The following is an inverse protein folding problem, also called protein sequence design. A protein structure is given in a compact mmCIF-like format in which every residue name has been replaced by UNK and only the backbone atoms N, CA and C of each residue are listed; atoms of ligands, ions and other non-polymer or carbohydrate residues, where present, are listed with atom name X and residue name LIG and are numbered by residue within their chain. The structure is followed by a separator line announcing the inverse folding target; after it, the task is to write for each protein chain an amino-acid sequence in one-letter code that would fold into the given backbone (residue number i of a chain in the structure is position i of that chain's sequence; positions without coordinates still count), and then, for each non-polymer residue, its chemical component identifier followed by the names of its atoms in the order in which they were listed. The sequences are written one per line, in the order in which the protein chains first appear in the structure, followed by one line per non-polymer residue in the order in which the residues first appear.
data_IF_438655703966
#
_entry.id   IF_438655703966
#
_cell.length_a   1.000
_cell.length_b   1.000
_cell.length_c   1.000
_cell.angle_alpha   90.00
_cell.angle_beta   90.00
_cell.angle_gamma   90.00
#
_symmetry.space_group_name_H-M   'P 1'
#
loop_
_entity.id
_entity.type
_entity.pdbx_description
1 polymer ?
#
# COMPACT_ATOMS: atom_id res chain seq x y z
N UNK A 1 21.17 13.71 -12.24
CA UNK A 1 21.45 15.11 -12.35
C UNK A 1 20.60 15.78 -13.33
N UNK A 2 19.34 15.04 -13.69
CA UNK A 2 18.51 16.29 -14.64
C UNK A 2 17.70 17.22 -13.19
N UNK A 3 17.48 16.46 -11.89
CA UNK A 3 16.39 17.33 -11.33
C UNK A 3 16.88 18.31 -10.43
N UNK A 4 18.82 18.36 -10.01
CA UNK A 4 19.70 19.53 -9.71
C UNK A 4 19.89 20.81 -10.80
N UNK A 5 19.90 20.51 -11.94
CA UNK A 5 19.87 21.02 -13.14
C UNK A 5 17.93 21.62 -13.31
N UNK A 6 17.27 21.23 -12.92
CA UNK A 6 15.80 22.03 -12.97
C UNK A 6 15.35 21.33 -14.69
N UNK A 7 15.54 20.11 -15.02
CA UNK A 7 15.22 19.56 -16.46
C UNK A 7 13.91 18.69 -15.57
N UNK A 8 13.17 18.40 -17.09
CA UNK A 8 12.27 17.23 -16.98
C UNK A 8 12.77 15.81 -16.07
N UNK A 9 11.85 15.52 -15.56
CA UNK A 9 12.60 13.97 -14.84
C UNK A 9 12.55 13.15 -16.21
N UNK A 10 13.55 12.22 -16.17
CA UNK A 10 13.28 10.96 -16.87
C UNK A 10 12.07 9.95 -16.20
N UNK A 11 11.38 9.97 -16.96
CA UNK A 11 10.13 8.67 -17.04
C UNK A 11 9.99 7.99 -17.80
N UNK A 12 9.51 6.69 -16.77
CA UNK A 12 9.48 4.91 -17.15
C UNK A 12 8.34 4.83 -17.30
N UNK A 13 7.77 3.65 -17.57
CA UNK A 13 6.20 2.60 -17.01
C UNK A 13 5.80 2.62 -15.67
N UNK A 14 4.93 2.74 -14.56
CA UNK A 14 4.89 1.95 -13.66
C UNK A 14 4.90 0.82 -13.72
N UNK A 15 4.03 -0.27 -14.47
CA UNK A 15 3.92 -1.43 -15.17
C UNK A 15 4.35 -1.90 -16.84
N UNK A 16 4.81 -2.79 -16.63
CA UNK A 16 5.15 -3.24 -18.30
C UNK A 16 5.49 -5.09 -17.95
N UNK A 17 4.57 -5.76 -18.71
CA UNK A 17 4.99 -7.01 -19.33
C UNK A 17 6.30 -7.47 -18.53
N UNK A 18 6.26 -8.77 -18.14
CA UNK A 18 7.89 -9.42 -17.23
C UNK A 18 8.91 -9.60 -18.68
N UNK A 19 10.20 -8.67 -18.13
CA UNK A 19 11.36 -8.39 -19.18
C UNK A 19 11.33 -6.96 -19.47
N UNK A 20 10.56 -5.98 -19.19
CA UNK A 20 10.51 -5.12 -19.72
C UNK A 20 10.75 -4.06 -18.44
N UNK A 21 12.02 -2.54 -19.18
CA UNK A 21 12.01 -1.69 -18.19
C UNK A 21 10.16 -1.00 -17.60
N UNK A 22 10.55 -0.94 -16.36
CA UNK A 22 9.17 -0.42 -15.72
C UNK A 22 9.63 -0.98 -13.85
N UNK A 23 8.33 -0.11 -13.10
CA UNK A 23 8.68 0.05 -11.89
C UNK A 23 8.30 -1.81 -11.20
N UNK A 24 7.16 -1.79 -11.92
CA UNK A 24 6.44 -3.29 -11.66
C UNK A 24 6.63 -4.06 -13.05
N UNK A 25 7.13 -5.10 -12.87
CA UNK A 25 7.16 -6.04 -14.32
C UNK A 25 6.31 -7.77 -13.54
N UNK A 26 6.00 -7.94 -12.23
CA UNK A 26 5.15 -9.07 -12.25
C UNK A 26 4.24 -9.39 -13.30
N UNK A 27 3.98 -11.04 -13.71
CA UNK A 27 2.80 -10.93 -14.43
C UNK A 27 1.72 -10.37 -14.38
N UNK A 28 0.87 -10.01 -12.73
CA UNK A 28 0.09 -9.66 -12.31
C UNK A 28 0.07 -8.09 -12.67
N UNK A 29 1.33 -7.49 -12.66
CA UNK A 29 1.15 -6.42 -12.74
C UNK A 29 0.25 -5.38 -13.17
N UNK A 30 0.72 -5.51 -15.10
CA UNK A 30 -0.02 -4.66 -16.06
C UNK A 30 -1.63 -5.07 -15.60
N UNK A 31 -2.14 -6.25 -16.21
CA UNK A 31 -3.75 -6.57 -16.02
C UNK A 31 -3.87 -5.86 -14.50
N UNK A 32 -3.72 -6.37 -13.51
CA UNK A 32 -3.68 -6.20 -11.82
C UNK A 32 -4.22 -4.63 -11.69
N UNK A 33 -2.88 -3.74 -12.04
CA UNK A 33 -2.67 -2.06 -12.20
C UNK A 33 -3.58 -1.52 -13.16
N UNK A 34 -4.18 -1.95 -14.20
CA UNK A 34 -5.14 -1.39 -15.55
C UNK A 34 -6.62 -1.79 -14.50
N UNK A 35 -6.82 -2.61 -14.34
CA UNK A 35 -8.22 -3.17 -13.59
C UNK A 35 -8.37 -2.01 -11.87
N UNK A 36 -7.80 -1.37 -11.59
CA UNK A 36 -7.67 -0.40 -10.79
C UNK A 36 -8.47 0.85 -11.30
N UNK A 37 -8.47 1.61 -12.54
CA UNK A 37 -9.12 2.72 -13.12
C UNK A 37 -9.97 2.17 -13.61
N UNK A 38 -10.94 0.93 -13.42
CA UNK A 38 -12.21 0.57 -14.06
C UNK A 38 -12.41 1.06 -15.63
N UNK A 39 -11.24 1.09 -16.49
CA UNK A 39 -11.43 1.98 -17.55
C UNK A 39 -11.63 3.27 -18.10
N UNK A 40 -11.33 4.19 -16.88
CA UNK A 40 -10.66 5.34 -17.22
C UNK A 40 -9.26 5.49 -17.76
N UNK A 41 -9.17 6.52 -18.00
CA UNK A 41 -7.54 7.00 -18.72
C UNK A 41 -7.43 7.48 -17.68
N UNK A 42 -4.97 6.75 -17.68
CA UNK A 42 -4.31 7.04 -16.94
C UNK A 42 -3.30 6.94 -17.43
N UNK A 43 -2.43 7.59 -16.99
CA UNK A 43 -0.61 7.94 -17.30
C UNK A 43 -0.06 6.72 -16.88
N UNK A 44 0.47 5.93 -18.00
CA UNK A 44 1.22 4.73 -17.75
C UNK A 44 3.03 5.37 -17.04
N UNK A 45 3.07 6.19 -16.10
CA UNK A 45 4.35 6.99 -16.05
C UNK A 45 5.04 7.11 -14.33
N UNK A 46 5.91 7.11 -14.35
CA UNK A 46 6.49 7.54 -13.21
C UNK A 46 8.19 7.65 -13.16
N UNK A 47 8.62 8.79 -12.40
CA UNK A 47 9.87 9.22 -12.62
C UNK A 47 10.60 8.71 -11.94
N UNK A 48 11.73 7.83 -12.46
CA UNK A 48 13.07 6.85 -12.64
C UNK A 48 13.32 7.38 -11.21
N UNK A 49 13.44 8.85 -10.77
CA UNK A 49 14.23 9.16 -9.74
C UNK A 49 13.50 8.75 -8.68
N UNK A 50 11.96 8.31 -8.74
CA UNK A 50 11.22 8.37 -7.26
C UNK A 50 11.57 6.77 -6.81
N UNK A 51 12.00 5.96 -7.89
CA UNK A 51 12.35 4.55 -7.40
C UNK A 51 13.60 4.57 -6.46
N UNK A 52 14.95 5.64 -6.47
CA UNK A 52 15.41 5.53 -6.02
C UNK A 52 15.77 6.16 -4.29
N UNK A 53 14.43 7.15 -4.26
CA UNK A 53 13.68 6.96 -3.41
C UNK A 53 12.61 5.89 -2.50
N UNK A 54 12.22 4.87 -2.66
CA UNK A 54 11.56 4.10 -2.24
C UNK A 54 12.49 2.97 -1.76
N UNK A 55 13.95 2.64 -2.60
CA UNK A 55 14.61 1.24 -2.03
C UNK A 55 15.37 2.33 -0.86
N UNK A 56 15.44 3.59 -0.99
CA UNK A 56 16.25 4.20 0.36
C UNK A 56 14.91 4.37 1.69
N UNK A 57 14.02 4.37 1.27
CA UNK A 57 12.64 4.43 2.44
C UNK A 57 12.13 3.12 3.41
N UNK A 58 12.86 2.86 4.50
CA UNK A 58 12.24 1.74 5.18
C UNK A 58 11.07 2.13 6.51
N UNK A 59 10.12 2.27 6.14
CA UNK A 59 8.84 2.51 7.05
C UNK A 59 9.33 1.58 8.31
N UNK A 60 9.13 0.36 7.99
CA UNK A 60 9.50 -1.33 9.15
C UNK A 60 10.55 -0.60 10.12
N UNK A 61 12.04 0.56 9.87
CA UNK A 61 12.80 0.58 10.87
C UNK A 61 11.72 1.84 11.94
N UNK A 62 10.99 2.16 11.91
CA UNK A 62 10.35 3.30 12.44
C UNK A 62 8.99 2.88 13.34
N UNK A 63 8.78 1.70 12.62
CA UNK A 63 7.43 0.77 13.20
C UNK A 63 7.12 1.28 14.56
N UNK A 64 8.36 1.33 15.74
CA UNK A 64 7.82 1.13 17.19
C UNK A 64 7.53 2.94 17.25
N UNK A 65 7.88 3.54 16.42
CA UNK A 65 7.32 4.83 16.78
C UNK A 65 5.87 5.33 16.51
N UNK A 66 5.16 4.14 15.95
CA UNK A 66 3.35 4.22 15.74
C UNK A 66 2.84 3.83 17.18
N UNK A 67 2.48 4.54 17.83
CA UNK A 67 1.64 4.52 19.03
C UNK A 67 0.32 4.61 18.78
N UNK A 68 -0.37 4.64 17.92
CA UNK A 68 -1.92 4.40 17.62
C UNK A 68 -1.80 2.92 17.08
N UNK A 69 -2.97 2.27 17.11
CA UNK A 69 -3.60 1.11 16.43
C UNK A 69 -3.33 0.82 14.59
N UNK A 70 -2.47 -0.43 14.52
CA UNK A 70 -2.53 -0.85 12.86
C UNK A 70 -3.19 -1.51 12.74
N UNK A 71 -3.92 -1.71 11.84
CA UNK A 71 -4.12 -2.83 11.33
C UNK A 71 -3.43 -2.67 9.76
N UNK A 72 -2.72 -4.17 9.69
CA UNK A 72 -2.00 -4.63 8.95
C UNK A 72 -2.51 -5.96 7.56
N UNK A 73 -3.06 -5.79 6.32
CA UNK A 73 -3.37 -6.53 6.03
C UNK A 73 -2.73 -7.02 5.00
N UNK A 74 -2.30 -8.34 4.59
CA UNK A 74 -1.26 -9.23 3.93
C UNK A 74 -1.40 -9.90 3.03
N UNK A 75 -1.85 -9.99 1.36
CA UNK A 75 -2.18 -10.90 0.37
C UNK A 75 -0.43 -11.95 0.41
N UNK A 76 -0.89 -13.28 0.92
CA UNK A 76 -0.04 -13.94 0.89
C UNK A 76 0.57 -14.53 -0.60
N UNK A 77 0.40 -13.89 -1.76
CA UNK A 77 1.06 -14.53 -2.90
C UNK A 77 1.47 -13.31 -3.73
N UNK A 78 1.52 -11.55 -2.90
CA UNK A 78 2.17 -10.65 -3.25
C UNK A 78 3.39 -10.89 -3.43
N UNK A 79 4.00 -11.06 -4.85
CA UNK A 79 4.63 -11.11 -5.96
C UNK A 79 5.43 -9.13 -6.09
N UNK A 80 4.82 -8.13 -5.55
CA UNK A 80 5.65 -6.84 -5.71
C UNK A 80 5.97 -6.41 -4.44
N UNK A 81 5.16 -6.55 -3.40
CA UNK A 81 5.72 -6.01 -1.99
C UNK A 81 5.00 -7.38 -1.65
N UNK A 82 6.33 -8.84 -0.74
CA UNK A 82 6.39 -9.70 -0.46
C UNK A 82 5.90 -9.48 1.21
N UNK A 83 5.07 -10.34 1.37
CA UNK A 83 4.39 -10.62 2.74
C UNK A 83 5.10 -11.11 3.38
N UNK A 84 6.26 -11.28 3.58
CA UNK A 84 7.48 -11.21 4.46
C UNK A 84 7.98 -10.13 5.15
N UNK A 85 8.29 -8.80 4.51
CA UNK A 85 7.99 -7.33 4.92
C UNK A 85 7.19 -6.97 6.15
N UNK A 86 5.48 -7.32 5.30
CA UNK A 86 4.52 -6.75 6.02
C UNK A 86 4.77 -7.33 7.55
N UNK A 87 4.96 -8.93 7.58
CA UNK A 87 4.82 -9.85 8.69
C UNK A 87 5.84 -9.00 10.16
N UNK A 88 7.05 -8.63 8.72
CA UNK A 88 7.96 -7.68 10.15
C UNK A 88 7.70 -6.73 10.34
N UNK A 89 7.46 -6.11 9.63
CA UNK A 89 6.35 -4.52 10.33
C UNK A 89 5.56 -5.06 11.03
N UNK A 90 4.62 -6.01 11.25
CA UNK A 90 3.04 -6.10 12.28
C UNK A 90 4.07 -6.71 13.81
N UNK A 91 5.15 -7.51 13.22
CA UNK A 91 5.66 -7.35 14.81
C UNK A 91 6.74 -6.16 15.16
N UNK A 92 7.16 -5.18 14.98
CA UNK A 92 7.51 -4.27 15.04
C UNK A 92 6.59 -3.09 15.52
N UNK A 93 5.25 -3.35 15.54
CA UNK A 93 4.26 -2.79 15.79
C UNK A 93 3.93 -2.04 16.92
N UNK A 94 4.08 -1.73 18.65
CA UNK A 94 3.20 -2.02 19.49
C UNK A 94 1.61 -2.44 19.39
N UNK A 95 0.89 -1.81 18.67
CA UNK A 95 -0.34 -2.31 18.44
C UNK A 95 -1.33 -2.95 17.46
N UNK A 96 -0.56 -4.06 16.37
CA UNK A 96 -0.87 -4.47 15.24
C UNK A 96 -1.49 -5.35 15.62
N UNK A 97 -2.26 -5.37 14.57
CA UNK A 97 -3.50 -6.58 14.39
C UNK A 97 -3.31 -6.76 12.71
N UNK A 98 -2.71 -8.20 12.50
CA UNK A 98 -2.53 -8.87 11.06
C UNK A 98 -3.06 -9.18 10.90
N UNK A 99 -4.08 -9.42 9.57
CA UNK A 99 -4.56 -10.42 8.96
C UNK A 99 -3.83 -10.64 7.90
N UNK A 100 -4.19 -12.18 7.03
CA UNK A 100 -3.63 -12.45 6.24
C UNK A 100 -4.76 -13.59 4.43
N UNK A 101 -4.11 -13.02 3.62
CA UNK A 101 -5.25 -13.33 2.76
C UNK A 101 -4.83 -14.36 1.74
N UNK A 102 -5.59 -15.07 1.12
CA UNK A 102 -4.89 -16.42 -0.04
C UNK A 102 -4.98 -15.80 -1.16
N UNK A 103 -4.46 -14.29 -1.77
CA UNK A 103 -4.68 -13.35 -2.42
C UNK A 103 -2.86 -13.21 -3.14
N UNK A 104 -3.56 -12.46 -4.08
CA UNK A 104 -2.31 -12.09 -5.19
C UNK A 104 -1.91 -10.11 -4.76
N UNK A 105 -1.25 -9.37 -5.22
CA UNK A 105 -0.71 -7.88 -5.09
C UNK A 105 -2.38 -7.19 -5.06
N UNK A 106 -3.06 -7.36 -6.54
CA UNK A 106 -4.04 -6.48 -7.18
C UNK A 106 -5.22 -7.36 -6.69
N UNK A 107 -5.53 -8.16 -5.79
CA UNK A 107 -6.62 -8.86 -5.63
C UNK A 107 -7.78 -8.15 -4.52
N UNK A 108 -6.84 -7.09 -3.58
CA UNK A 108 -7.39 -6.18 -2.60
C UNK A 108 -8.15 -4.89 -3.49
N UNK A 109 -8.52 -4.88 -4.60
CA UNK A 109 -8.40 -3.56 -5.06
C UNK A 109 -10.04 -3.85 -6.30
N UNK A 110 -10.19 -5.17 -6.53
CA UNK A 110 -11.56 -5.76 -7.18
C UNK A 110 -11.85 -7.02 -6.46
N UNK A 111 -13.33 -7.31 -6.50
CA UNK A 111 -13.68 -8.33 -6.61
C UNK A 111 -14.04 -8.80 -5.04
N UNK A 112 -14.36 -10.20 -4.38
CA UNK A 112 -14.26 -10.58 -3.65
C UNK A 112 -13.09 -10.32 -2.27
N UNK A 113 -12.08 -10.25 -2.60
CA UNK A 113 -11.18 -9.67 -1.81
C UNK A 113 -10.97 -8.05 -1.61
N UNK A 114 -11.47 -7.62 -2.75
CA UNK A 114 -11.70 -5.96 -2.06
C UNK A 114 -12.73 -6.00 -0.75
N UNK A 115 -13.74 -6.64 -1.30
CA UNK A 115 -15.11 -6.76 -0.40
C UNK A 115 -14.40 -6.99 1.42
N UNK A 116 -13.55 -8.07 1.10
CA UNK A 116 -13.23 -9.09 2.22
C UNK A 116 -11.98 -7.69 2.90
N UNK A 117 -11.04 -7.25 2.62
CA UNK A 117 -10.31 -6.31 2.53
C UNK A 117 -11.06 -5.20 3.33
N UNK A 118 -12.27 -4.37 2.33
CA UNK A 118 -13.14 -3.37 3.07
C UNK A 118 -13.34 -3.61 4.70
N UNK A 119 -14.35 -5.11 4.31
CA UNK A 119 -15.24 -5.68 5.66
C UNK A 119 -14.21 -5.14 7.14
N UNK A 120 -12.85 -6.15 6.64
CA UNK A 120 -11.59 -6.07 7.72
C UNK A 120 -11.60 -4.48 8.31
N UNK A 121 -11.26 -3.87 7.43
CA UNK A 121 -10.92 -2.71 7.92
C UNK A 121 -12.14 -2.20 8.60
N UNK A 122 -13.56 -1.60 8.01
CA UNK A 122 -14.50 -0.99 8.48
C UNK A 122 -15.09 -1.94 10.46
N UNK A 123 -14.63 -2.79 10.00
CA UNK A 123 -14.43 -3.78 11.58
C UNK A 123 -13.65 -3.11 12.21
N UNK A 124 -12.06 -3.17 11.63
CA UNK A 124 -11.13 -2.54 12.64
C UNK A 124 -11.31 -1.08 13.31
N UNK A 125 -12.02 -0.21 11.98
CA UNK A 125 -11.92 1.42 12.31
C UNK A 125 -13.14 1.54 12.99
N UNK A 126 -14.54 0.82 13.42
CA UNK A 126 -15.39 1.10 13.94
C UNK A 126 -15.54 1.36 15.06
N UNK A 127 -14.84 0.48 16.04
CA UNK A 127 -14.73 1.34 18.02
C UNK A 127 -13.74 2.44 17.87
N UNK A 128 -12.87 2.41 16.98
CA UNK A 128 -12.07 3.87 17.02
C UNK A 128 -12.79 5.10 16.59
N UNK A 129 -13.34 5.03 15.90
CA UNK A 129 -14.36 5.85 15.57
C UNK A 129 -15.41 6.74 16.65
N UNK A 130 -16.01 5.32 17.80
CA UNK A 130 -16.90 5.44 18.66
C UNK A 130 -16.36 6.30 19.91
N UNK A 131 -14.86 6.05 20.32
CA UNK A 131 -13.85 6.58 21.10
C UNK A 131 -13.78 7.86 21.19
N UNK A 132 -14.03 8.14 19.91
CA UNK A 132 -13.34 10.30 19.40
C UNK A 132 -14.68 10.92 19.92
N UNK A 133 -15.58 10.57 19.16
CA UNK A 133 -16.99 10.94 19.60
C UNK A 133 -16.87 10.91 20.77
N UNK A 134 -17.62 10.03 21.76
CA UNK A 134 -17.36 10.06 23.43
C UNK A 134 -16.48 11.08 23.68
N UNK A 135 -15.03 10.93 23.36
CA UNK A 135 -13.94 12.47 23.77
C UNK A 135 -14.72 13.65 23.46
N UNK A 136 -14.87 13.77 22.15
CA UNK A 136 -15.27 14.95 21.74
C UNK A 136 -16.44 15.94 22.73
N UNK A 137 -17.82 14.98 22.89
CA UNK A 137 -18.76 15.63 23.69
C UNK A 137 -18.29 15.53 25.22
N UNK A 138 -17.09 15.03 25.56
CA UNK A 138 -17.18 15.37 26.90
C UNK A 138 -16.68 17.01 27.04
N UNK A 139 -16.17 17.28 25.92
CA UNK A 139 -15.15 18.81 25.94
C UNK A 139 -16.18 19.64 25.43
N UNK A 140 -17.12 19.71 25.46
CA UNK A 140 -17.93 21.22 25.41
C UNK A 140 -18.18 21.27 27.38
N UNK A 141 -17.74 22.98 26.95
CA UNK A 141 -18.09 23.97 28.46
C UNK A 141 -19.92 23.50 28.82
#
# INVERSE_FOLDING_TARGET
MRAARGHEPFYIPIVAPPGCLAAMTSPDALPGYAAMFAGEPWENRIAARSLLAAVRYSPTRHARRVAAPVLVQVARHDRVTPASAARRMAQRLPNALLREYDCGHFDAYNGKWHERFLADQLEFLAPLARRRSAVSANRRP
#
